data_IF_066715423073
#
_entry.id   IF_066715423073
#
_cell.length_a   1.000
_cell.length_b   1.000
_cell.length_c   1.000
_cell.angle_alpha   90.00
_cell.angle_beta   90.00
_cell.angle_gamma   90.00
#
_symmetry.space_group_name_H-M   'P 1'
#
loop_
_entity.id
_entity.type
_entity.pdbx_description
1 polymer ?
#
# COMPACT_ATOMS: atom_id res chain seq x y z
N UNK A 1 -18.90 4.00 -44.11
CA UNK A 1 -17.42 3.24 -43.61
C UNK A 1 -16.50 4.88 -44.03
N UNK A 2 -16.49 5.53 -44.22
CA UNK A 2 -16.20 6.29 -44.65
C UNK A 2 -16.05 7.92 -43.00
N UNK A 3 -16.79 7.85 -42.52
CA UNK A 3 -16.86 8.49 -41.06
C UNK A 3 -16.19 7.70 -39.75
N UNK A 4 -15.68 6.35 -40.37
CA UNK A 4 -14.69 5.79 -39.19
C UNK A 4 -13.17 6.13 -39.82
N UNK A 5 -12.81 5.94 -41.04
CA UNK A 5 -11.55 6.20 -41.19
C UNK A 5 -10.55 7.73 -40.99
N UNK A 6 -12.04 8.84 -41.16
CA UNK A 6 -12.25 10.45 -40.56
C UNK A 6 -11.51 10.56 -39.01
N UNK A 7 -12.06 9.40 -38.36
CA UNK A 7 -12.05 9.86 -37.03
C UNK A 7 -11.21 9.32 -36.66
N UNK A 8 -10.39 8.33 -36.82
CA UNK A 8 -9.02 7.42 -36.45
C UNK A 8 -7.52 8.15 -36.78
N UNK A 9 -7.46 8.90 -37.79
CA UNK A 9 -6.57 10.65 -38.32
C UNK A 9 -6.85 11.16 -37.59
N UNK A 10 -7.96 11.68 -36.92
CA UNK A 10 -7.90 12.82 -36.32
C UNK A 10 -7.61 12.53 -35.39
N UNK A 11 -7.37 11.67 -34.48
CA UNK A 11 -6.79 11.04 -32.60
C UNK A 11 -5.22 11.23 -33.20
N UNK A 12 -4.91 10.13 -34.31
CA UNK A 12 -3.67 10.29 -34.77
C UNK A 12 -2.73 11.51 -34.85
N UNK A 13 -3.50 11.99 -35.75
CA UNK A 13 -2.85 14.00 -35.79
C UNK A 13 -2.95 14.26 -34.50
N UNK A 14 -4.08 14.14 -33.26
CA UNK A 14 -3.90 15.25 -32.03
C UNK A 14 -2.52 14.34 -31.28
N UNK A 15 -2.52 13.20 -31.53
CA UNK A 15 -0.96 12.69 -30.82
C UNK A 15 0.48 12.60 -31.09
N UNK A 16 0.25 13.48 -32.60
CA UNK A 16 1.34 13.72 -33.15
C UNK A 16 1.70 15.52 -33.04
N UNK A 17 0.27 16.07 -33.13
CA UNK A 17 0.92 17.69 -32.58
C UNK A 17 0.97 17.79 -31.04
N UNK A 18 0.71 16.64 -29.82
CA UNK A 18 1.20 16.94 -28.62
C UNK A 18 2.71 15.96 -28.91
N UNK A 19 2.80 15.64 -29.60
CA UNK A 19 4.42 14.95 -29.59
C UNK A 19 4.93 16.01 -29.74
N UNK A 20 4.74 16.77 -30.79
CA UNK A 20 5.51 17.78 -31.34
C UNK A 20 5.26 19.06 -30.78
N UNK A 21 4.84 19.06 -29.84
CA UNK A 21 4.78 20.33 -28.95
C UNK A 21 5.64 19.76 -27.42
N UNK A 22 5.74 18.86 -27.17
CA UNK A 22 6.56 18.24 -26.28
C UNK A 22 8.38 18.55 -26.34
N UNK A 23 9.05 19.16 -25.24
CA UNK A 23 10.33 19.04 -24.89
C UNK A 23 11.24 17.88 -24.91
N UNK A 24 12.31 17.85 -25.12
CA UNK A 24 13.17 16.35 -24.76
C UNK A 24 13.09 15.79 -23.37
N UNK A 25 13.03 16.92 -22.49
CA UNK A 25 12.60 16.67 -21.06
C UNK A 25 11.52 16.35 -20.51
N UNK A 26 10.61 17.13 -20.93
CA UNK A 26 9.52 16.42 -21.06
C UNK A 26 9.15 14.96 -21.53
N UNK A 27 9.08 14.75 -22.45
CA UNK A 27 9.38 13.33 -22.91
C UNK A 27 9.98 12.13 -22.70
N UNK A 28 11.60 12.53 -21.82
CA UNK A 28 12.42 11.95 -21.07
C UNK A 28 11.75 11.63 -19.86
N UNK A 29 10.72 12.30 -19.02
CA UNK A 29 9.73 11.75 -18.15
C UNK A 29 8.94 11.63 -18.25
N UNK A 30 8.47 11.46 -19.32
CA UNK A 30 7.00 10.62 -19.62
C UNK A 30 7.35 9.11 -20.25
N UNK A 31 8.91 9.04 -20.55
CA UNK A 31 8.68 7.58 -20.91
C UNK A 31 9.44 7.10 -19.14
N UNK A 32 9.80 7.84 -18.30
CA UNK A 32 10.19 7.36 -16.95
C UNK A 32 9.49 7.00 -16.61
N UNK A 33 7.96 7.99 -16.53
CA UNK A 33 6.54 7.66 -15.76
C UNK A 33 5.94 6.25 -16.31
N UNK A 34 6.19 5.83 -17.49
CA UNK A 34 5.69 4.85 -18.11
C UNK A 34 6.53 3.56 -17.70
N UNK A 35 7.43 3.56 -17.25
CA UNK A 35 8.60 2.73 -17.20
C UNK A 35 7.90 0.94 -16.70
N UNK A 36 6.73 1.24 -15.83
CA UNK A 36 6.17 0.12 -15.28
C UNK A 36 5.35 -0.96 -16.41
N UNK A 37 4.49 0.15 -17.48
CA UNK A 37 3.99 -0.51 -18.32
C UNK A 37 4.71 -1.27 -20.06
N UNK A 38 5.60 -0.65 -20.18
CA UNK A 38 6.73 -1.18 -20.79
C UNK A 38 7.83 -2.31 -20.79
N UNK A 39 8.01 -3.19 -21.42
CA UNK A 39 9.07 -3.96 -21.37
C UNK A 39 10.41 -3.85 -21.59
N UNK A 40 10.47 -2.95 -22.72
CA UNK A 40 11.38 -2.44 -23.12
C UNK A 40 11.68 -0.85 -23.02
N UNK A 41 11.59 -0.22 -22.04
CA UNK A 41 11.55 1.28 -22.33
C UNK A 41 12.86 2.13 -22.75
N UNK A 42 13.85 0.76 -23.12
CA UNK A 42 15.03 1.26 -23.40
C UNK A 42 15.36 1.20 -25.23
N UNK A 43 14.04 1.24 -26.26
CA UNK A 43 13.53 0.87 -27.32
C UNK A 43 13.10 2.72 -27.84
N UNK A 44 12.59 3.06 -26.96
CA UNK A 44 11.65 4.35 -27.14
C UNK A 44 12.66 5.47 -27.51
N UNK A 45 12.21 6.16 -28.32
CA UNK A 45 13.73 7.46 -28.49
C UNK A 45 12.92 8.80 -28.02
N UNK A 46 11.19 8.45 -28.68
CA UNK A 46 10.44 9.91 -27.89
C UNK A 46 9.20 9.74 -27.93
N UNK A 47 8.48 10.88 -27.57
CA UNK A 47 6.98 10.60 -27.18
C UNK A 47 6.33 9.95 -28.40
N UNK A 48 6.26 10.03 -29.60
CA UNK A 48 5.52 9.30 -30.48
C UNK A 48 5.77 7.92 -30.52
N UNK A 49 7.31 7.33 -30.23
CA UNK A 49 7.34 5.81 -29.90
C UNK A 49 6.77 5.44 -28.62
N UNK A 50 6.73 6.45 -27.61
CA UNK A 50 6.11 6.12 -26.55
C UNK A 50 4.23 6.02 -26.86
N UNK A 51 3.51 7.07 -27.44
CA UNK A 51 2.27 7.01 -27.58
C UNK A 51 1.71 5.47 -28.71
N UNK A 52 2.68 5.32 -29.48
CA UNK A 52 2.48 3.62 -30.27
C UNK A 52 2.15 3.08 -28.92
N UNK A 53 3.42 2.47 -28.18
CA UNK A 53 3.49 1.65 -27.34
C UNK A 53 2.55 1.82 -26.61
N UNK A 54 2.01 2.98 -25.80
CA UNK A 54 0.77 2.92 -25.04
C UNK A 54 -0.59 2.46 -25.75
N UNK A 55 -0.72 2.64 -26.95
CA UNK A 55 -1.61 2.04 -27.89
C UNK A 55 -1.76 0.48 -28.19
N UNK A 56 -0.11 -0.10 -28.44
CA UNK A 56 0.03 -1.18 -28.54
C UNK A 56 -0.57 -2.23 -27.25
N UNK A 57 -0.26 -1.29 -25.95
CA UNK A 57 -0.40 -1.99 -24.52
C UNK A 57 -2.03 -2.08 -24.20
N UNK A 58 -2.79 -1.12 -24.90
CA UNK A 58 -4.33 -0.82 -24.39
C UNK A 58 -4.49 0.31 -23.56
N UNK A 59 -3.36 0.77 -23.53
CA UNK A 59 -3.44 1.90 -22.54
C UNK A 59 -3.82 3.58 -22.89
N UNK A 60 -3.34 3.80 -24.39
CA UNK A 60 -4.04 4.92 -24.66
C UNK A 60 -5.21 4.10 -25.88
N UNK A 61 -5.89 5.19 -25.97
CA UNK A 61 -7.09 4.75 -27.49
C UNK A 61 -8.09 5.67 -27.15
N UNK A 62 -8.51 5.95 -28.16
CA UNK A 62 -9.36 7.20 -28.68
C UNK A 62 -10.38 7.40 -27.49
N UNK A 63 -11.26 6.24 -27.08
CA UNK A 63 -12.13 6.49 -26.17
C UNK A 63 -11.18 6.33 -24.41
N UNK A 64 -10.22 6.17 -24.31
CA UNK A 64 -9.42 6.18 -23.20
C UNK A 64 -7.84 6.94 -23.12
N UNK A 65 -8.35 8.34 -22.96
CA UNK A 65 -7.04 9.04 -23.01
C UNK A 65 -6.34 9.75 -21.73
N UNK A 66 -6.96 8.23 -20.66
CA UNK A 66 -6.51 9.16 -19.43
C UNK A 66 -5.37 9.17 -18.94
N UNK A 67 -4.56 8.20 -19.19
CA UNK A 67 -2.71 7.49 -18.97
C UNK A 67 -2.28 8.91 -19.91
N UNK A 68 -2.78 9.57 -21.15
CA UNK A 68 -1.83 10.57 -21.59
C UNK A 68 -2.37 12.04 -20.81
N UNK A 69 -3.31 12.65 -20.83
CA UNK A 69 -3.83 13.24 -19.71
C UNK A 69 -3.30 13.38 -18.38
N UNK A 70 -2.64 12.20 -17.54
CA UNK A 70 -2.15 12.20 -16.63
C UNK A 70 -0.69 12.18 -16.54
N UNK A 71 0.02 11.76 -17.89
CA UNK A 71 1.06 12.56 -18.10
C UNK A 71 1.34 14.09 -18.66
N UNK A 72 0.87 14.49 -18.84
CA UNK A 72 0.68 16.01 -19.60
C UNK A 72 0.70 16.70 -17.82
N UNK A 73 -0.40 16.14 -17.00
CA UNK A 73 -0.77 16.55 -15.85
C UNK A 73 0.64 16.90 -15.08
N UNK A 74 1.45 15.32 -15.09
CA UNK A 74 2.88 15.38 -14.12
C UNK A 74 4.04 16.10 -14.93
N UNK A 75 4.21 16.38 -16.36
CA UNK A 75 4.74 17.24 -16.71
C UNK A 75 4.27 18.46 -16.90
N UNK A 76 3.24 18.89 -16.64
CA UNK A 76 2.66 20.44 -16.14
C UNK A 76 2.14 21.12 -17.76
N UNK A 77 2.18 20.17 -18.66
CA UNK A 77 1.79 20.92 -19.64
C UNK A 77 0.16 21.00 -19.82
N UNK A 78 -0.32 21.62 -18.84
CA UNK A 78 -1.69 21.88 -18.77
C UNK A 78 -2.14 22.59 -19.96
N UNK A 79 -1.64 23.42 -20.87
CA UNK A 79 -1.24 24.20 -22.06
C UNK A 79 -2.03 22.76 -23.32
N UNK A 80 -1.71 22.04 -23.56
CA UNK A 80 -1.89 21.00 -24.28
C UNK A 80 -2.73 19.83 -23.77
N UNK A 81 -2.82 19.62 -21.98
CA UNK A 81 -4.35 19.26 -22.00
C UNK A 81 -5.60 20.26 -22.36
N UNK A 82 -5.57 20.94 -22.43
CA UNK A 82 -6.67 22.11 -22.34
C UNK A 82 -6.74 22.19 -24.62
N UNK A 83 -5.86 22.49 -24.54
CA UNK A 83 -5.50 22.39 -26.32
C UNK A 83 -6.01 21.46 -27.31
N UNK A 84 -5.59 19.77 -27.04
CA UNK A 84 -6.16 18.52 -27.73
C UNK A 84 -7.00 18.15 -26.65
N UNK A 85 -6.53 17.36 -25.78
CA UNK A 85 -7.74 16.59 -25.05
C UNK A 85 -9.18 17.74 -24.17
N UNK A 86 -9.54 18.78 -24.40
CA UNK A 86 -10.19 19.69 -23.49
C UNK A 86 -10.72 19.45 -22.38
N UNK A 87 -9.99 19.12 -21.55
CA UNK A 87 -9.77 18.67 -20.34
C UNK A 87 -8.81 19.76 -19.61
N UNK A 88 -9.10 20.07 -18.19
CA UNK A 88 -9.18 21.15 -17.42
C UNK A 88 -7.96 20.56 -15.94
N UNK A 89 -6.78 21.28 -15.38
CA UNK A 89 -6.39 20.32 -15.31
C UNK A 89 -6.47 20.37 -13.55
N UNK A 90 -7.78 20.73 -12.76
CA UNK A 90 -8.41 20.71 -11.71
C UNK A 90 -9.15 19.20 -12.18
N UNK A 91 -9.93 19.13 -12.97
CA UNK A 91 -10.36 17.70 -13.50
C UNK A 91 -9.66 16.61 -13.43
N UNK A 92 -8.51 16.63 -13.94
CA UNK A 92 -7.26 15.82 -14.30
C UNK A 92 -6.69 15.53 -12.32
N UNK A 93 -6.47 16.70 -11.72
CA UNK A 93 -6.20 16.24 -10.60
C UNK A 93 -6.94 15.29 -9.80
N UNK A 94 -8.50 16.22 -9.84
CA UNK A 94 -9.30 15.34 -8.83
C UNK A 94 -9.64 13.58 -9.46
N UNK A 95 -9.24 13.70 -10.69
CA UNK A 95 -8.95 12.02 -11.06
C UNK A 95 -7.86 11.10 -10.41
N UNK A 96 -7.09 12.20 -10.51
CA UNK A 96 -5.65 11.21 -9.95
C UNK A 96 -5.79 11.05 -8.82
N UNK A 97 -6.76 12.19 -8.27
CA UNK A 97 -6.71 10.90 -6.50
C UNK A 97 -7.65 9.71 -6.07
N UNK A 98 -8.58 9.35 -7.27
CA UNK A 98 -9.11 8.57 -6.99
C UNK A 98 -8.14 7.30 -7.83
N UNK A 99 -7.75 6.62 -7.18
CA UNK A 99 -7.00 5.14 -7.38
C UNK A 99 -7.58 4.03 -8.27
N UNK A 100 -9.26 4.45 -8.62
CA UNK A 100 -9.39 3.87 -9.91
C UNK A 100 -9.22 4.13 -10.76
N UNK A 101 -8.85 5.50 -11.25
CA UNK A 101 -8.46 6.06 -12.47
C UNK A 101 -6.64 6.00 -12.76
N UNK A 102 -5.91 6.31 -12.13
CA UNK A 102 -4.74 6.38 -11.84
C UNK A 102 -4.23 5.13 -12.78
N UNK A 103 -3.12 5.71 -13.36
CA UNK A 103 -2.36 4.50 -14.64
C UNK A 103 -1.17 4.31 -14.25
N UNK A 104 -0.68 5.49 -13.74
CA UNK A 104 1.00 5.62 -13.22
C UNK A 104 1.25 4.85 -11.77
N UNK A 105 2.27 4.13 -11.51
CA UNK A 105 2.09 4.07 -10.38
C UNK A 105 2.52 4.57 -8.87
N UNK A 106 2.17 4.66 -8.50
CA UNK A 106 2.71 5.32 -6.84
C UNK A 106 3.99 5.59 -6.26
N UNK A 107 4.82 4.29 -7.20
CA UNK A 107 6.05 4.31 -6.84
C UNK A 107 6.73 5.63 -7.95
N UNK A 108 6.20 5.04 -8.94
CA UNK A 108 6.84 6.70 -10.50
C UNK A 108 6.48 8.10 -9.68
N UNK A 109 5.12 7.91 -9.07
CA UNK A 109 4.80 9.30 -8.59
C UNK A 109 5.73 10.05 -7.42
N UNK A 110 6.35 8.99 -6.72
CA UNK A 110 6.91 9.18 -5.51
C UNK A 110 8.33 9.58 -6.51
N UNK A 111 8.84 8.79 -6.72
CA UNK A 111 10.22 8.87 -7.66
C UNK A 111 10.51 10.12 -8.20
N UNK A 112 8.90 10.97 -9.22
CA UNK A 112 8.70 12.09 -9.85
C UNK A 112 9.04 13.38 -8.93
N UNK A 113 8.60 12.66 -8.11
CA UNK A 113 8.10 14.08 -6.76
C UNK A 113 9.67 14.02 -5.72
N UNK A 114 10.50 12.85 -5.60
CA UNK A 114 11.78 13.12 -4.94
C UNK A 114 12.52 13.94 -6.00
N UNK A 115 12.54 13.79 -7.60
CA UNK A 115 13.52 14.70 -8.61
C UNK A 115 13.11 15.77 -8.91
N UNK A 116 11.94 16.29 -8.77
CA UNK A 116 11.42 17.48 -8.68
C UNK A 116 12.03 18.61 -7.23
N UNK A 117 12.35 17.86 -6.46
CA UNK A 117 12.96 18.75 -5.05
C UNK A 117 13.93 18.34 -4.56
N UNK A 118 14.75 18.31 -5.57
CA UNK A 118 16.28 17.70 -5.50
C UNK A 118 17.06 18.60 -6.56
N UNK A 119 17.97 19.99 -5.89
CA UNK A 119 18.57 20.77 -6.49
C UNK A 119 19.84 20.37 -7.10
N UNK A 120 20.64 21.08 -7.60
CA UNK A 120 21.66 20.77 -8.23
C UNK A 120 22.83 19.92 -7.87
N UNK A 121 22.98 21.16 -6.44
CA UNK A 121 23.98 20.81 -5.40
C UNK A 121 23.82 19.34 -4.50
N UNK A 122 22.51 18.56 -4.58
CA UNK A 122 22.49 18.01 -4.14
C UNK A 122 22.37 16.23 -4.72
N UNK A 123 21.58 16.72 -6.13
CA UNK A 123 22.51 15.97 -7.20
C UNK A 123 23.74 15.67 -7.33
N UNK A 124 24.62 16.59 -7.17
CA UNK A 124 26.17 16.60 -7.24
C UNK A 124 26.64 15.24 -5.87
N UNK A 125 26.35 15.38 -4.90
CA UNK A 125 26.30 14.90 -3.35
C UNK A 125 25.41 13.70 -3.68
N UNK A 126 24.02 13.07 -4.10
CA UNK A 126 24.22 11.72 -4.24
C UNK A 126 25.07 10.94 -5.33
N UNK A 127 25.19 11.47 -6.56
CA UNK A 127 26.09 11.29 -7.63
C UNK A 127 27.74 10.65 -6.48
N UNK A 128 28.13 11.16 -5.73
CA UNK A 128 29.02 10.82 -4.76
C UNK A 128 29.01 9.84 -3.74
N UNK A 129 27.20 10.16 -3.13
CA UNK A 129 27.37 8.50 -2.40
C UNK A 129 27.01 7.38 -3.09
N UNK A 130 26.94 7.41 -4.27
CA UNK A 130 26.27 6.28 -5.44
C UNK A 130 27.60 5.77 -6.10
N UNK A 131 28.66 5.85 -6.06
CA UNK A 131 30.32 5.49 -6.88
C UNK A 131 30.42 3.97 -6.87
N UNK A 132 29.72 3.41 -5.45
CA UNK A 132 29.86 1.55 -5.42
C UNK A 132 29.01 1.50 -6.40
N UNK A 133 27.95 1.91 -6.63
CA UNK A 133 26.37 1.27 -6.86
C UNK A 133 25.99 1.44 -8.67
N UNK A 134 27.33 2.16 -8.79
CA UNK A 134 27.00 3.08 -10.05
C UNK A 134 27.92 3.01 -11.09
N UNK A 135 28.34 2.29 -12.25
CA UNK A 135 29.54 2.34 -12.72
C UNK A 135 30.21 4.02 -13.21
N UNK A 136 31.18 4.23 -13.08
CA UNK A 136 31.78 5.74 -13.73
C UNK A 136 31.26 6.11 -14.90
N UNK A 137 31.11 5.02 -15.91
CA UNK A 137 30.89 5.11 -17.51
C UNK A 137 29.39 5.53 -17.75
N UNK A 138 28.76 5.45 -16.52
CA UNK A 138 27.34 5.60 -16.83
C UNK A 138 26.96 7.03 -15.68
N UNK A 139 27.84 6.73 -14.83
CA UNK A 139 27.96 8.21 -13.86
C UNK A 139 27.89 9.82 -14.62
N UNK A 140 28.96 9.41 -15.70
CA UNK A 140 29.23 10.55 -16.35
C UNK A 140 28.15 11.36 -17.29
N UNK A 141 27.03 10.30 -18.01
CA UNK A 141 26.07 10.45 -18.51
C UNK A 141 24.71 10.95 -17.67
N UNK A 142 24.84 10.84 -16.58
CA UNK A 142 23.71 11.42 -15.75
C UNK A 142 23.56 12.73 -16.06
N UNK A 143 22.22 13.34 -16.41
CA UNK A 143 22.28 15.01 -15.86
C UNK A 143 20.79 15.06 -15.26
N UNK A 144 20.36 14.09 -14.40
CA UNK A 144 19.11 14.51 -13.31
C UNK A 144 19.00 12.82 -12.38
N UNK A 145 18.25 13.38 -11.98
CA UNK A 145 17.37 12.21 -10.68
C UNK A 145 17.32 11.10 -11.20
N UNK A 146 16.08 11.24 -11.88
CA UNK A 146 15.86 9.82 -12.85
C UNK A 146 16.50 9.07 -13.76
N UNK A 147 17.43 9.70 -14.17
CA UNK A 147 18.30 8.64 -14.58
C UNK A 147 19.44 7.66 -13.56
N UNK A 148 19.22 8.03 -12.49
CA UNK A 148 20.06 7.64 -11.33
C UNK A 148 19.21 6.83 -10.90
N UNK A 149 17.38 6.89 -10.70
CA UNK A 149 16.76 5.90 -10.89
C UNK A 149 16.78 4.91 -11.81
N UNK A 150 17.08 4.96 -12.76
CA UNK A 150 16.99 3.94 -13.90
C UNK A 150 17.76 2.82 -13.38
N UNK A 151 19.04 3.52 -13.24
CA UNK A 151 20.33 2.53 -12.89
C UNK A 151 20.31 1.83 -11.91
N UNK A 152 19.51 2.76 -10.85
CA UNK A 152 19.25 1.53 -9.28
C UNK A 152 18.45 0.67 -9.73
N UNK A 153 17.55 0.89 -10.64
CA UNK A 153 15.94 0.06 -10.95
C UNK A 153 16.98 -1.01 -11.78
N UNK A 154 17.91 -0.47 -12.63
CA UNK A 154 18.39 -1.88 -13.50
C UNK A 154 19.39 -3.15 -13.05
N UNK A 155 20.34 -2.42 -11.56
CA UNK A 155 20.75 -2.65 -10.90
C UNK A 155 20.22 -3.62 -9.59
N UNK A 156 18.68 -3.47 -9.78
CA UNK A 156 17.80 -3.90 -8.90
C UNK A 156 18.33 -3.81 -7.13
N UNK A 157 19.05 -2.56 -7.26
CA UNK A 157 19.16 -1.57 -5.52
C UNK A 157 17.86 -1.35 -5.26
N UNK A 158 16.93 -0.43 -6.28
CA UNK A 158 15.74 0.15 -5.88
C UNK A 158 14.39 -0.69 -6.33
N UNK A 159 13.63 -0.26 -5.75
CA UNK A 159 12.20 -1.08 -6.09
C UNK A 159 10.96 -0.33 -5.76
N UNK A 160 9.97 -0.52 -5.88
CA UNK A 160 8.61 -0.47 -5.44
C UNK A 160 8.59 -0.88 -3.56
N UNK A 161 9.28 -2.25 -3.69
CA UNK A 161 9.22 -3.27 -2.15
C UNK A 161 10.65 -2.59 -1.56
N UNK A 162 11.65 -1.50 -2.79
CA UNK A 162 13.26 -1.78 -1.76
C UNK A 162 13.11 -0.36 -2.11
N UNK A 163 12.96 0.46 -1.07
CA UNK A 163 13.20 1.69 -0.55
C UNK A 163 14.81 2.71 -0.16
N UNK A 164 15.44 1.07 0.78
CA UNK A 164 16.30 1.59 2.05
C UNK A 164 17.74 2.44 1.32
N UNK A 165 17.84 2.27 -0.07
CA UNK A 165 18.89 3.00 -0.70
C UNK A 165 18.32 4.07 -0.91
N UNK A 166 17.45 4.55 -1.22
CA UNK A 166 16.29 5.73 -0.98
C UNK A 166 16.94 6.67 0.65
N UNK A 167 16.39 5.75 0.97
CA UNK A 167 16.46 6.27 2.39
C UNK A 167 17.62 6.76 3.01
N UNK A 168 18.46 5.37 2.56
CA UNK A 168 20.23 5.85 2.89
C UNK A 168 20.83 6.80 2.04
N UNK A 169 20.22 7.61 0.78
CA UNK A 169 20.58 8.78 0.65
C UNK A 169 20.13 9.84 1.03
N UNK A 170 18.59 10.04 1.06
CA UNK A 170 18.19 11.27 1.46
C UNK A 170 18.20 11.66 3.30
N UNK A 171 18.49 10.32 4.09
CA UNK A 171 18.81 10.53 5.40
C UNK A 171 20.15 11.94 5.43
N UNK A 172 21.23 11.72 4.15
CA UNK A 172 22.65 12.90 4.38
C UNK A 172 22.04 13.93 3.94
N UNK A 173 20.95 13.67 2.84
CA UNK A 173 20.75 15.07 1.39
C UNK A 173 19.72 15.90 2.00
N UNK A 174 18.45 15.43 2.35
CA UNK A 174 16.99 16.39 2.83
C UNK A 174 16.17 15.47 3.30
N UNK A 175 16.00 15.46 4.63
CA UNK A 175 14.80 14.90 5.35
C UNK A 175 13.47 15.17 5.47
N UNK A 176 13.01 15.84 4.75
CA UNK A 176 11.69 16.27 4.17
C UNK A 176 11.27 15.51 3.02
N UNK A 177 12.46 14.76 2.08
CA UNK A 177 12.73 13.85 1.07
C UNK A 177 12.30 12.62 1.61
N UNK A 178 13.04 12.42 2.53
CA UNK A 178 13.31 11.27 3.48
C UNK A 178 12.14 11.22 4.25
N UNK A 179 11.25 12.04 4.85
CA UNK A 179 9.39 11.84 5.20
C UNK A 179 8.54 11.59 3.91
N UNK A 180 8.72 12.26 2.69
CA UNK A 180 7.73 11.38 1.62
C UNK A 180 8.33 10.07 1.35
N UNK A 181 9.42 9.47 1.39
CA UNK A 181 9.74 7.87 1.16
C UNK A 181 9.05 7.23 2.44
N UNK A 182 9.22 7.71 3.75
CA UNK A 182 8.48 6.84 5.16
C UNK A 182 6.93 7.08 4.36
N UNK A 183 6.31 8.24 3.94
CA UNK A 183 4.95 8.35 4.05
C UNK A 183 4.34 7.88 3.19
N UNK A 184 5.28 7.30 1.74
CA UNK A 184 4.63 6.83 0.74
C UNK A 184 4.67 5.13 0.99
N UNK A 185 5.59 4.60 2.02
CA UNK A 185 5.43 3.33 2.71
C UNK A 185 4.10 3.03 3.38
N UNK A 186 3.86 3.82 4.20
CA UNK A 186 2.76 4.45 5.10
C UNK A 186 1.52 4.37 4.26
N UNK A 187 1.71 4.80 3.16
CA UNK A 187 0.26 4.71 2.31
C UNK A 187 -0.14 3.63 1.45
N UNK A 188 1.28 2.95 1.05
CA UNK A 188 1.48 1.65 0.48
C UNK A 188 0.41 0.58 0.68
N UNK A 189 0.59 0.57 2.31
CA UNK A 189 0.15 -0.53 3.42
C UNK A 189 -1.12 -0.48 3.52
N UNK A 190 -2.14 0.98 3.39
CA UNK A 190 -3.29 1.33 3.60
C UNK A 190 -4.16 1.07 2.19
N UNK A 191 -3.30 0.91 1.11
CA UNK A 191 -3.72 0.83 -0.23
C UNK A 191 -3.35 -0.57 -0.07
N UNK A 192 -3.26 -1.31 -0.09
CA UNK A 192 -2.81 -2.88 -0.15
C UNK A 192 -3.95 -3.41 0.45
N UNK A 193 -4.19 -2.73 2.05
CA UNK A 193 -5.28 -3.83 2.48
C UNK A 193 -6.71 -2.99 2.03
N UNK A 194 -6.77 -1.53 1.79
CA UNK A 194 -7.85 -0.97 0.52
C UNK A 194 -8.37 -1.63 -0.91
N UNK A 195 -7.36 -2.10 -1.06
CA UNK A 195 -7.40 -2.83 -2.78
C UNK A 195 -8.28 -4.71 -2.23
N UNK A 196 -7.30 -5.41 -1.39
CA UNK A 196 -7.64 -6.58 -0.95
C UNK A 196 -9.05 -6.41 -0.74
N UNK A 197 -9.60 -5.56 0.56
CA UNK A 197 -10.50 -5.72 0.86
C UNK A 197 -11.89 -4.91 0.06
N UNK A 198 -11.70 -4.40 -0.92
CA UNK A 198 -12.54 -4.27 -2.51
C UNK A 198 -12.45 -5.19 -3.20
N UNK A 199 -11.83 -5.51 -3.48
CA UNK A 199 -11.64 -6.93 -4.33
C UNK A 199 -12.42 -8.09 -3.88
N UNK A 200 -12.76 -8.06 -2.65
CA UNK A 200 -13.47 -8.59 -1.95
C UNK A 200 -15.17 -8.40 -1.44
N UNK A 201 -15.33 -7.04 -2.43
CA UNK A 201 -16.89 -6.37 -2.25
C UNK A 201 -17.02 -5.59 -1.01
N UNK A 202 -15.81 -5.39 0.08
CA UNK A 202 -16.76 -4.52 1.09
C UNK A 202 -16.12 -3.13 0.82
N UNK A 203 -17.17 -2.15 1.46
CA UNK A 203 -16.51 -1.15 1.17
C UNK A 203 -15.76 -0.65 2.59
N UNK A 204 -14.40 0.10 2.18
CA UNK A 204 -13.43 0.27 2.83
C UNK A 204 -13.51 1.96 3.56
N UNK A 205 -13.70 2.03 4.56
CA UNK A 205 -13.73 3.61 5.16
C UNK A 205 -11.89 3.27 6.07
N UNK A 206 -11.32 4.19 5.68
CA UNK A 206 -9.89 4.71 6.60
C UNK A 206 -10.36 5.52 7.93
N UNK A 207 -9.32 5.68 8.88
CA UNK A 207 -9.26 6.75 9.51
C UNK A 207 -7.60 6.71 9.75
N UNK A 208 -7.21 8.57 9.63
CA UNK A 208 -5.87 8.31 9.74
C UNK A 208 -5.58 9.44 10.72
N UNK A 209 -4.42 8.69 12.41
CA UNK A 209 -3.86 9.69 12.42
C UNK A 209 -4.63 9.68 13.91
N UNK A 210 -5.53 8.93 14.09
CA UNK A 210 -6.41 9.09 15.51
C UNK A 210 -5.78 9.19 16.88
N UNK A 211 -6.10 10.01 17.62
CA UNK A 211 -6.00 9.97 19.48
C UNK A 211 -6.52 8.63 19.66
N UNK A 212 -6.48 8.19 20.89
CA UNK A 212 -6.94 7.40 22.14
C UNK A 212 -8.35 7.44 22.00
N UNK A 213 -8.83 8.80 22.68
CA UNK A 213 -10.04 9.12 22.34
C UNK A 213 -10.99 9.19 21.25
N UNK A 214 -10.30 9.33 20.31
CA UNK A 214 -10.63 9.71 18.60
C UNK A 214 -11.12 7.70 17.92
N UNK A 215 -10.21 7.13 18.69
CA UNK A 215 -10.24 5.47 18.29
C UNK A 215 -11.48 5.09 18.50
N UNK A 216 -11.64 5.47 20.11
CA UNK A 216 -12.94 4.83 21.42
C UNK A 216 -14.26 5.44 20.63
N UNK A 217 -14.03 6.47 19.88
CA UNK A 217 -15.06 7.13 19.57
C UNK A 217 -15.34 6.39 17.90
N UNK A 218 -15.07 6.73 17.51
CA UNK A 218 -15.04 5.98 15.73
C UNK A 218 -15.51 4.81 15.96
N UNK A 219 -14.72 3.51 16.95
CA UNK A 219 -15.81 2.84 17.28
C UNK A 219 -16.68 2.39 17.44
N UNK A 220 -17.08 3.45 18.66
CA UNK A 220 -18.61 3.35 19.25
C UNK A 220 -19.44 3.90 18.16
N UNK A 221 -19.13 4.75 17.54
CA UNK A 221 -20.00 5.23 16.26
C UNK A 221 -20.31 4.01 15.10
N UNK A 222 -19.06 3.52 15.09
CA UNK A 222 -19.79 1.85 14.26
C UNK A 222 -20.38 0.98 14.67
N UNK A 223 -20.06 0.77 16.07
CA UNK A 223 -20.96 -0.16 16.99
C UNK A 223 -22.52 0.25 16.57
N UNK A 224 -22.80 1.54 16.99
CA UNK A 224 -24.38 2.53 16.81
C UNK A 224 -24.68 2.41 15.74
N UNK A 225 -24.03 1.81 14.13
CA UNK A 225 -24.62 1.85 12.88
C UNK A 225 -25.43 0.58 12.67
N UNK A 226 -26.79 0.56 12.02
CA UNK A 226 -26.96 -0.33 11.64
C UNK A 226 -26.38 -1.09 10.54
N UNK A 227 -25.77 -2.60 10.46
CA UNK A 227 -25.41 -3.34 9.68
C UNK A 227 -26.54 -4.60 9.18
N UNK A 228 -27.80 -4.61 9.02
CA UNK A 228 -28.45 -5.15 8.31
C UNK A 228 -28.21 -5.74 6.83
N UNK A 229 -27.95 -4.84 6.70
CA UNK A 229 -27.54 -5.40 5.27
C UNK A 229 -25.71 -5.76 4.92
N UNK A 230 -25.21 -5.82 5.95
CA UNK A 230 -23.35 -6.47 6.18
C UNK A 230 -23.33 -7.87 6.58
N UNK A 231 -22.86 -8.81 5.81
CA UNK A 231 -22.70 -10.02 5.62
C UNK A 231 -21.64 -10.36 7.00
N UNK A 232 -20.87 -9.10 7.30
CA UNK A 232 -19.96 -9.58 8.57
C UNK A 232 -19.16 -8.20 8.76
N UNK A 233 -18.83 -7.61 9.88
CA UNK A 233 -17.72 -6.35 9.97
C UNK A 233 -16.31 -6.58 10.15
N UNK A 234 -15.08 -5.73 9.57
CA UNK A 234 -13.83 -5.89 9.55
C UNK A 234 -13.28 -4.68 10.09
N UNK A 235 -12.63 -4.98 11.21
CA UNK A 235 -11.85 -3.69 11.26
C UNK A 235 -10.03 -3.94 11.66
N UNK A 236 -9.22 -3.15 10.87
CA UNK A 236 -7.95 -3.11 11.13
C UNK A 236 -7.32 -2.04 11.57
N UNK A 237 -6.36 -2.45 12.32
CA UNK A 237 -5.81 -1.31 13.42
C UNK A 237 -4.50 -1.58 13.11
N UNK A 238 -3.74 -0.52 12.36
CA UNK A 238 -2.35 -0.34 12.78
C UNK A 238 -1.79 0.96 13.71
N UNK A 239 -1.48 0.67 14.44
CA UNK A 239 -0.54 0.98 15.62
C UNK A 239 0.67 0.56 16.19
N UNK A 240 1.21 1.68 17.39
CA UNK A 240 1.93 1.29 18.66
C UNK A 240 1.26 0.81 19.86
N UNK A 241 1.91 -0.55 20.08
CA UNK A 241 0.76 -0.93 21.75
C UNK A 241 1.70 -1.71 22.53
N UNK A 242 0.91 -1.88 23.20
CA UNK A 242 1.55 -3.30 24.29
C UNK A 242 0.45 -4.30 25.03
N UNK A 243 0.68 -4.88 25.91
CA UNK A 243 -0.02 -6.24 26.54
C UNK A 243 -1.29 -5.49 26.15
N UNK A 244 -2.42 -6.22 25.70
CA UNK A 244 -3.65 -6.00 26.05
C UNK A 244 -4.26 -4.47 25.60
N UNK A 245 -3.51 -3.57 24.91
CA UNK A 245 -3.71 -1.76 24.36
C UNK A 245 -2.73 -1.62 23.04
N UNK A 246 -3.99 -0.58 22.74
CA UNK A 246 -2.79 0.11 21.60
C UNK A 246 -2.40 1.85 21.97
N UNK A 247 -1.95 2.31 20.91
CA UNK A 247 -2.07 4.00 21.35
C UNK A 247 -2.71 4.53 20.23
N UNK A 248 -3.40 5.75 20.78
CA UNK A 248 -3.34 6.79 19.83
C UNK A 248 -1.83 7.53 19.64
N UNK A 249 -2.44 8.33 18.45
CA UNK A 249 -0.86 9.85 17.87
C UNK A 249 -0.88 10.43 19.25
N UNK A 250 -1.32 10.39 20.45
CA UNK A 250 -1.43 11.36 21.72
C UNK A 250 -0.74 10.51 22.68
N UNK A 251 -0.56 9.68 22.34
CA UNK A 251 0.53 8.13 23.44
C UNK A 251 -1.19 7.69 24.38
N UNK A 252 -1.95 7.97 24.34
CA UNK A 252 -3.12 7.24 25.29
C UNK A 252 -3.15 5.97 24.92
N UNK A 253 -3.24 4.87 26.00
CA UNK A 253 -3.49 3.95 25.58
C UNK A 253 -4.94 3.14 25.62
N UNK A 254 -5.66 2.70 24.76
CA UNK A 254 -7.12 2.29 24.52
C UNK A 254 -6.60 0.72 24.38
N UNK A 255 -7.58 0.04 25.32
CA UNK A 255 -7.64 -1.70 26.06
C UNK A 255 -8.58 -2.07 24.38
N UNK A 256 -7.85 -3.09 24.28
CA UNK A 256 -8.01 -4.31 22.81
C UNK A 256 -9.63 -4.40 23.06
N UNK A 257 -9.66 -5.33 24.56
CA UNK A 257 -11.35 -5.62 24.85
C UNK A 257 -12.79 -4.08 25.10
N UNK A 258 -12.02 -3.11 24.77
CA UNK A 258 -13.09 -2.05 24.42
C UNK A 258 -13.39 -1.89 23.35
N UNK A 259 -12.09 -2.06 22.10
CA UNK A 259 -12.42 -2.29 21.03
C UNK A 259 -13.59 -3.29 20.55
N UNK A 260 -13.46 -4.45 20.73
CA UNK A 260 -14.62 -5.40 20.63
C UNK A 260 -15.88 -4.98 21.49
N UNK A 261 -15.43 -5.15 22.10
CA UNK A 261 -16.66 -5.01 23.21
C UNK A 261 -18.52 -4.32 23.14
N UNK A 262 -17.69 -3.23 21.74
CA UNK A 262 -18.78 -2.36 21.57
C UNK A 262 -19.92 -3.37 20.81
N UNK A 263 -19.15 -4.34 19.92
CA UNK A 263 -19.98 -5.42 18.95
C UNK A 263 -20.54 -6.66 19.74
N UNK A 264 -20.77 -7.01 20.60
CA UNK A 264 -21.24 -7.90 21.35
C UNK A 264 -23.17 -7.33 20.92
N UNK A 265 -23.75 -8.64 20.53
CA UNK A 265 -24.91 -8.30 20.98
C UNK A 265 -26.09 -7.96 21.49
N UNK A 266 -25.45 -7.73 22.47
CA UNK A 266 -26.13 -6.84 23.34
C UNK A 266 -26.32 -5.33 22.96
N UNK A 267 -25.17 -5.07 22.94
CA UNK A 267 -24.53 -3.57 22.08
C UNK A 267 -25.10 -3.15 20.17
N UNK A 268 -24.60 -4.10 19.61
CA UNK A 268 -24.59 -4.34 18.16
C UNK A 268 -25.45 -5.28 17.35
N UNK A 269 -26.75 -5.10 17.84
CA UNK A 269 -27.95 -6.54 17.42
C UNK A 269 -28.06 -6.73 16.07
N UNK A 270 -27.66 -5.56 15.43
CA UNK A 270 -27.78 -5.89 14.02
C UNK A 270 -26.71 -6.64 13.25
N UNK A 271 -25.54 -6.84 13.89
CA UNK A 271 -24.14 -7.97 13.57
C UNK A 271 -24.65 -9.31 14.42
N UNK A 272 -25.44 -9.65 15.13
CA UNK A 272 -26.06 -10.71 16.00
C UNK A 272 -25.90 -12.01 14.79
N UNK A 273 -24.96 -12.63 15.15
CA UNK A 273 -25.16 -14.26 13.89
C UNK A 273 -24.13 -13.85 12.91
N UNK A 274 -23.29 -12.84 12.63
CA UNK A 274 -22.23 -12.04 11.55
C UNK A 274 -20.84 -12.32 12.32
N UNK A 275 -20.07 -12.46 11.32
CA UNK A 275 -18.69 -12.39 11.61
C UNK A 275 -18.35 -10.84 12.31
N UNK A 276 -17.29 -11.17 13.36
CA UNK A 276 -16.78 -9.64 14.00
C UNK A 276 -15.46 -9.78 14.03
N UNK A 277 -14.53 -9.18 12.85
CA UNK A 277 -13.17 -9.50 12.50
C UNK A 277 -12.28 -8.35 13.07
N UNK A 278 -11.61 -8.78 13.85
CA UNK A 278 -10.51 -7.66 14.28
C UNK A 278 -8.78 -8.02 14.29
N UNK A 279 -8.56 -7.31 12.71
CA UNK A 279 -6.60 -7.75 12.98
C UNK A 279 -6.08 -6.52 13.34
N UNK A 280 -5.01 -6.67 14.16
CA UNK A 280 -4.38 -5.39 14.99
C UNK A 280 -2.97 -5.77 15.02
N UNK A 281 -2.21 -5.14 14.22
CA UNK A 281 -0.59 -4.46 13.56
C UNK A 281 -0.23 -3.72 14.91
N UNK A 282 -0.23 -4.60 15.92
CA UNK A 282 0.47 -3.36 17.33
C UNK A 282 1.69 -4.26 18.21
N UNK A 283 2.39 -3.71 18.95
CA UNK A 283 3.49 -4.64 19.61
C UNK A 283 2.32 -4.83 20.92
N UNK A 284 2.80 -5.97 21.38
CA UNK A 284 2.32 -7.12 22.41
C UNK A 284 2.87 -6.96 23.64
N UNK A 285 4.07 -6.64 23.94
CA UNK A 285 5.33 -6.19 24.97
C UNK A 285 6.79 -5.53 24.34
N UNK A 286 7.17 -5.72 25.09
CA UNK A 286 9.18 -5.58 24.85
C UNK A 286 10.02 -6.50 24.37
N UNK A 287 9.72 -8.04 24.67
CA UNK A 287 10.07 -8.86 24.73
C UNK A 287 10.64 -9.52 22.90
N UNK A 288 11.30 -9.73 22.74
CA UNK A 288 12.29 -10.39 21.22
C UNK A 288 11.73 -11.82 20.91
N UNK A 289 10.81 -12.64 20.13
CA UNK A 289 10.64 -14.40 20.52
C UNK A 289 12.13 -14.44 20.15
N UNK A 290 12.54 -15.71 20.77
CA UNK A 290 13.47 -16.58 20.92
C UNK A 290 13.31 -17.38 19.50
N UNK A 291 14.39 -17.48 18.61
CA UNK A 291 14.43 -18.71 17.51
C UNK A 291 14.45 -20.12 18.62
N UNK A 292 13.64 -21.02 18.41
CA UNK A 292 13.85 -21.84 18.88
C UNK A 292 14.29 -22.97 18.53
N UNK A 293 16.30 -23.14 18.78
CA UNK A 293 16.68 -24.51 18.46
C UNK A 293 16.57 -25.49 19.82
N UNK A 294 15.74 -26.33 19.45
CA UNK A 294 15.02 -27.48 20.30
C UNK A 294 16.88 -27.43 21.49
N UNK A 295 16.40 -26.67 22.50
CA UNK A 295 17.02 -27.84 23.73
C UNK A 295 16.49 -27.56 25.07
N UNK A 296 16.18 -28.57 25.37
CA UNK A 296 15.32 -28.42 26.99
C UNK A 296 16.27 -28.15 27.59
N UNK A 297 15.59 -26.98 28.42
CA UNK A 297 15.47 -27.30 30.51
C UNK A 297 15.05 -25.68 30.76
N UNK A 298 14.17 -25.71 31.73
CA UNK A 298 13.26 -24.98 32.32
C UNK A 298 14.42 -24.28 33.26
N UNK A 299 14.08 -22.89 33.19
CA UNK A 299 12.85 -22.36 35.04
C UNK A 299 12.96 -21.06 34.95
N UNK A 300 11.65 -20.35 34.97
CA UNK A 300 11.34 -19.42 35.69
C UNK A 300 11.70 -18.01 35.89
N UNK A 301 10.54 -16.86 36.10
CA UNK A 301 10.83 -15.74 36.57
C UNK A 301 9.08 -15.40 35.95
N UNK A 302 8.34 -15.81 36.97
CA UNK A 302 6.62 -15.53 36.48
C UNK A 302 6.85 -14.22 37.32
N UNK A 303 6.22 -12.59 37.42
CA UNK A 303 5.68 -11.54 38.14
C UNK A 303 4.50 -11.42 37.53
N UNK A 304 3.19 -11.94 37.68
CA UNK A 304 2.19 -11.51 37.67
C UNK A 304 1.52 -10.06 36.99
N UNK A 305 0.81 -9.94 35.83
CA UNK A 305 -0.46 -9.82 35.63
C UNK A 305 -1.02 -10.85 34.71
N UNK A 306 -1.64 -11.63 34.94
CA UNK A 306 -2.61 -12.37 34.10
C UNK A 306 -3.71 -11.83 33.68
N UNK A 307 -3.59 -11.28 32.07
CA UNK A 307 -4.35 -11.22 31.48
C UNK A 307 -4.43 -12.40 30.68
N UNK A 308 -5.26 -13.06 31.01
CA UNK A 308 -5.75 -14.51 29.96
C UNK A 308 -5.94 -13.82 28.28
N UNK A 309 -6.10 -14.97 27.36
CA UNK A 309 -6.26 -14.81 26.14
C UNK A 309 -7.79 -14.25 26.42
N UNK A 310 -8.55 -14.74 26.73
CA UNK A 310 -9.85 -14.98 27.24
C UNK A 310 -10.17 -13.35 27.29
N UNK A 311 -9.41 -12.56 27.95
CA UNK A 311 -9.80 -11.33 28.24
C UNK A 311 -9.73 -10.32 27.04
N UNK A 312 -8.92 -10.77 26.22
CA UNK A 312 -9.04 -9.93 24.55
C UNK A 312 -9.90 -9.98 23.67
N UNK A 313 -10.87 -10.94 24.05
CA UNK A 313 -12.05 -10.93 23.41
C UNK A 313 -13.59 -11.35 24.05
N UNK A 314 -14.57 -10.85 23.74
CA UNK A 314 -15.55 -11.51 24.25
C UNK A 314 -16.21 -12.51 24.26
N UNK A 315 -16.43 -13.17 25.46
CA UNK A 315 -17.09 -14.17 25.49
C UNK A 315 -18.88 -14.38 24.96
N UNK A 316 -18.48 -14.10 23.51
CA UNK A 316 -19.43 -14.56 22.47
C UNK A 316 -19.42 -15.33 21.55
N UNK A 317 -19.81 -15.71 20.98
CA UNK A 317 -19.43 -16.30 19.75
C UNK A 317 -19.34 -15.00 18.25
N UNK A 318 -18.93 -15.27 17.27
CA UNK A 318 -18.72 -14.93 15.86
C UNK A 318 -17.43 -13.93 16.00
N UNK A 319 -16.93 -13.80 17.08
CA UNK A 319 -15.38 -13.11 16.89
C UNK A 319 -14.50 -13.61 16.87
N UNK A 320 -13.68 -13.00 15.86
CA UNK A 320 -12.38 -13.17 15.26
C UNK A 320 -11.45 -12.33 15.30
N UNK A 321 -9.76 -12.78 16.41
CA UNK A 321 -9.04 -11.68 16.62
C UNK A 321 -8.17 -11.88 16.05
N UNK A 322 -7.19 -11.05 15.15
CA UNK A 322 -6.08 -11.40 14.64
C UNK A 322 -4.52 -10.62 14.95
N UNK A 323 -4.82 -10.95 16.19
CA UNK A 323 -2.92 -10.51 16.57
C UNK A 323 -1.57 -10.40 15.61
N UNK A 324 -1.19 -9.49 15.55
CA UNK A 324 0.34 -9.25 15.00
C UNK A 324 1.51 -10.56 15.19
N UNK A 325 1.45 -10.75 16.70
CA UNK A 325 2.20 -11.27 17.39
C UNK A 325 1.92 -11.78 19.01
N UNK A 326 1.95 -12.80 19.25
CA UNK A 326 2.08 -13.27 20.89
C UNK A 326 1.75 -11.93 21.85
N UNK A 327 1.37 -12.36 22.76
CA UNK A 327 1.22 -11.62 24.28
C UNK A 327 3.03 -11.13 24.71
N UNK A 328 3.50 -10.64 25.24
CA UNK A 328 4.44 -9.87 25.97
C UNK A 328 5.60 -9.77 24.68
N UNK A 329 5.61 -9.57 22.95
CA UNK A 329 6.30 -9.73 22.30
C UNK A 329 6.50 -8.32 21.72
N UNK A 330 7.10 -8.08 20.95
CA UNK A 330 7.40 -7.26 19.78
C UNK A 330 7.06 -7.65 18.16
N UNK A 331 5.89 -6.85 17.79
CA UNK A 331 5.29 -7.16 16.47
C UNK A 331 6.71 -6.65 15.27
N UNK A 332 7.40 -7.01 14.72
CA UNK A 332 8.55 -6.94 13.55
C UNK A 332 7.44 -5.67 12.27
N UNK A 333 8.16 -4.01 12.51
CA UNK A 333 7.99 -3.81 11.51
C UNK A 333 9.23 -3.73 10.86
N UNK A 334 9.70 -4.16 9.42
CA UNK A 334 11.16 -3.97 9.17
C UNK A 334 10.76 -2.27 8.57
N UNK A 335 11.50 -1.78 8.12
CA UNK A 335 11.64 -0.43 7.79
C UNK A 335 11.14 -0.06 6.66
N UNK A 336 11.51 -0.97 5.74
CA UNK A 336 11.33 -1.10 3.99
C UNK A 336 9.95 -1.43 3.68
N UNK A 337 9.37 -2.51 4.27
CA UNK A 337 8.64 -3.50 3.65
C UNK A 337 7.16 -3.36 4.14
N UNK A 338 7.54 -2.82 5.75
CA UNK A 338 6.15 -2.66 6.61
C UNK A 338 6.17 -4.06 7.68
N UNK A 339 4.34 -3.76 8.21
CA UNK A 339 4.32 -5.16 8.83
C UNK A 339 4.09 -6.15 8.38
N UNK A 340 5.39 -7.16 8.55
CA UNK A 340 4.92 -8.90 7.93
C UNK A 340 3.68 -9.68 8.11
N UNK A 341 3.01 -8.62 9.12
CA UNK A 341 1.91 -9.56 9.39
C UNK A 341 0.57 -8.74 8.22
N UNK A 342 1.14 -7.77 8.07
CA UNK A 342 -0.28 -7.19 7.43
C UNK A 342 -0.01 -8.19 5.48
N UNK A 343 0.97 -7.52 5.14
CA UNK A 343 1.59 -7.89 3.85
C UNK A 343 1.26 -9.48 3.71
N UNK A 344 1.74 -10.43 4.97
CA UNK A 344 1.61 -11.75 4.90
C UNK A 344 -0.33 -12.28 4.52
N UNK A 345 -1.03 -11.45 5.61
CA UNK A 345 -2.56 -10.81 5.59
C UNK A 345 -2.76 -10.79 4.08
N UNK A 346 -2.37 -9.82 3.31
CA UNK A 346 -3.21 -9.39 1.75
C UNK A 346 -2.71 -10.26 0.97
N UNK A 347 -1.56 -10.81 0.91
CA UNK A 347 -0.98 -11.75 0.27
C UNK A 347 -1.78 -13.16 0.25
N UNK A 348 -2.42 -13.35 1.40
CA UNK A 348 -2.90 -15.06 1.72
C UNK A 348 -4.22 -14.90 1.54
N UNK A 349 -4.39 -13.74 1.59
CA UNK A 349 -5.95 -13.27 1.29
C UNK A 349 -6.43 -13.44 -0.62
N UNK A 350 -5.58 -12.67 -1.12
CA UNK A 350 -5.33 -12.36 -2.49
C UNK A 350 -5.32 -13.81 -3.16
N UNK A 351 -4.52 -15.00 -2.44
CA UNK A 351 -4.22 -16.27 -3.14
C UNK A 351 -5.29 -17.02 -2.80
N UNK A 352 -6.13 -16.54 -1.91
CA UNK A 352 -7.68 -17.47 -1.44
C UNK A 352 -8.70 -16.71 -2.61
N UNK A 353 -8.59 -15.54 -2.92
CA UNK A 353 -9.95 -14.99 -3.95
C UNK A 353 -10.93 -16.07 -4.24
N UNK A 354 -10.40 -17.07 -5.19
CA UNK A 354 -11.01 -18.46 -6.02
C UNK A 354 -11.29 -19.24 -5.47
N UNK A 355 -10.75 -19.56 -4.29
CA UNK A 355 -10.88 -20.59 -3.23
C UNK A 355 -11.62 -21.07 -2.62
N UNK A 356 -12.62 -19.90 -1.53
CA UNK A 356 -13.62 -20.10 -1.18
C UNK A 356 -12.76 -20.40 0.26
N UNK A 357 -11.82 -20.25 0.92
CA UNK A 357 -10.62 -21.08 1.73
C UNK A 357 -11.45 -20.40 3.31
N UNK A 358 -11.72 -21.02 3.92
CA UNK A 358 -11.74 -20.50 5.41
C UNK A 358 -10.53 -19.52 5.84
N UNK A 359 -11.09 -18.37 6.63
CA UNK A 359 -10.13 -17.47 6.99
C UNK A 359 -8.81 -18.29 8.01
N UNK A 360 -9.42 -19.39 9.08
CA UNK A 360 -8.48 -19.83 10.02
C UNK A 360 -7.62 -20.51 9.00
N UNK A 361 -7.18 -21.15 7.84
CA UNK A 361 -6.82 -21.62 7.03
C UNK A 361 -5.86 -20.86 6.40
N UNK A 362 -6.16 -19.47 6.25
CA UNK A 362 -5.88 -18.20 5.57
C UNK A 362 -4.44 -17.89 6.65
N UNK A 363 -5.20 -17.97 8.16
CA UNK A 363 -4.41 -16.96 9.25
C UNK A 363 -3.37 -17.97 9.30
N UNK A 364 -3.49 -19.64 9.11
CA UNK A 364 -2.59 -20.52 9.56
C UNK A 364 -1.13 -20.14 8.25
N UNK A 365 -1.79 -20.12 7.42
CA UNK A 365 -0.68 -19.34 6.11
C UNK A 365 0.37 -18.40 6.30
N UNK A 366 -0.39 -17.50 6.92
CA UNK A 366 -0.06 -16.36 7.47
C UNK A 366 0.62 -16.33 8.42
N UNK A 367 0.65 -17.18 9.65
CA UNK A 367 1.62 -18.00 10.54
C UNK A 367 2.99 -18.36 9.92
N UNK A 368 2.67 -18.95 9.02
CA UNK A 368 3.83 -19.63 8.57
C UNK A 368 4.81 -18.93 7.61
N UNK A 369 3.84 -18.00 6.85
CA UNK A 369 4.83 -17.21 5.88
C UNK A 369 5.88 -15.65 7.16
N UNK A 370 5.17 -15.25 8.40
CA UNK A 370 5.36 -14.40 9.25
C UNK A 370 6.69 -15.16 10.06
N UNK A 371 6.40 -16.56 10.24
CA UNK A 371 7.65 -16.82 10.87
C UNK A 371 8.58 -17.49 10.25
N UNK A 372 8.87 -17.60 9.05
CA UNK A 372 9.79 -17.75 7.64
C UNK A 372 10.84 -16.50 7.78
N UNK A 373 10.74 -15.34 8.32
CA UNK A 373 11.25 -14.17 8.10
C UNK A 373 12.04 -14.20 9.31
N UNK A 374 13.47 -13.23 8.69
CA UNK A 374 14.75 -12.75 9.55
C UNK A 374 14.64 -13.00 10.88
N UNK A 375 13.66 -12.58 11.43
CA UNK A 375 13.28 -12.20 13.06
C UNK A 375 12.24 -13.32 13.13
N UNK A 376 11.99 -13.95 14.30
CA UNK A 376 10.91 -14.34 14.81
C UNK A 376 9.97 -13.83 15.22
N UNK A 377 8.84 -14.14 14.40
CA UNK A 377 7.34 -13.53 15.12
C UNK A 377 6.51 -14.26 14.90
N UNK A 378 5.52 -14.39 15.61
CA UNK A 378 4.41 -15.18 15.68
C UNK A 378 3.31 -14.74 15.69
N UNK A 379 2.55 -14.04 14.86
CA UNK A 379 1.41 -14.01 14.75
C UNK A 379 0.02 -14.72 15.63
N UNK A 380 -0.87 -14.26 16.24
CA UNK A 380 -1.94 -15.09 16.91
C UNK A 380 -3.30 -14.67 17.13
N UNK A 381 -3.80 -15.92 16.03
CA UNK A 381 -5.34 -15.78 15.80
C UNK A 381 -5.85 -16.22 17.38
N UNK A 382 -6.73 -15.47 18.03
CA UNK A 382 -7.64 -16.25 18.65
C UNK A 382 -9.22 -15.66 18.33
N UNK A 383 -10.21 -17.17 18.46
CA UNK A 383 -11.94 -17.56 17.47
C UNK A 383 -12.78 -17.45 18.45
N UNK A 384 -13.76 -17.37 18.09
CA UNK A 384 -14.80 -17.98 18.89
C UNK A 384 -15.87 -18.36 17.50
N UNK A 385 -15.88 -17.96 16.52
CA UNK A 385 -16.40 -18.46 15.18
C UNK A 385 -16.25 -19.56 15.38
N UNK A 386 -18.25 -20.19 15.37
CA UNK A 386 -18.59 -21.30 14.94
C UNK A 386 -19.17 -22.10 13.79
N UNK A 387 -18.78 -21.17 12.93
CA UNK A 387 -18.99 -21.27 11.45
C UNK A 387 -17.39 -20.96 10.86
N UNK A 388 -17.64 -21.96 9.29
CA UNK A 388 -16.83 -21.52 8.43
C UNK A 388 -16.75 -19.55 7.86
N UNK A 389 -15.25 -19.15 8.28
CA UNK A 389 -15.62 -17.77 7.18
C UNK A 389 -14.61 -17.85 6.18
N UNK A 390 -15.70 -17.87 5.09
CA UNK A 390 -14.83 -17.58 3.64
C UNK A 390 -15.58 -16.42 2.92
N UNK A 391 -14.26 -16.04 2.12
CA UNK A 391 -14.13 -14.67 1.22
C UNK A 391 -14.31 -15.14 0.13
N UNK A 392 -15.11 -14.81 -0.72
CA UNK A 392 -15.02 -15.06 -2.31
C UNK A 392 -15.76 -13.72 -3.12
N UNK A 393 -14.64 -13.53 -3.92
CA UNK A 393 -15.35 -12.76 -4.88
C UNK A 393 -16.84 -12.89 -5.56
N UNK A 394 -17.62 -11.74 -5.35
CA UNK A 394 -18.76 -12.46 -6.24
C UNK A 394 -18.55 -12.62 -7.85
N UNK A 395 -19.23 -13.48 -8.21
CA UNK A 395 -18.82 -14.11 -10.01
C UNK A 395 -19.77 -13.10 -10.56
N UNK A 396 -19.23 -11.93 -11.02
CA UNK A 396 -19.74 -11.32 -12.44
C UNK A 396 -20.25 -12.45 -13.25
N UNK A 397 -21.76 -12.25 -12.77
CA UNK A 397 -22.59 -12.49 -14.03
C UNK A 397 -22.49 -12.05 -15.20
N UNK A 398 -22.02 -12.57 -16.11
CA UNK A 398 -22.09 -12.18 -17.36
C UNK A 398 -23.35 -11.57 -17.73
#
# INVERSE_FOLDING_TARGET
MDNIRSSVDDFLVKLHNISSDLEEDEERLMIFLCKDHITNASSIKDSSDLFIKLQECCLLTKQDTFILQELLYYTGRFDLLKKYLEVGESQVKKQITDARWTKISPFRCLLLDLSQNVVKEELDKIKKLLKNDIAVSKMEKITCLPDIFIELEKAAVIGEDKLDKLKEIFTEINQNLLDKITQYEKNKKEESLRRVFSKLDFIVISHKDLTGGGILQTIQDYSEQTHENSDCFICVILSHGNRGVIYGTDGESVAILKLTSGFKKSKCPSLAGKPKVFFIQACQGGAFQKSVQVEADASNACLNCEVSEADLIPNEPDFLLGMATTQDHVSFRHREVGSWYIQALCNQLERSFNRGEDIQLILTRVNNEVSQNQRPQMPEPCTTLHKQLCFSMKSLSI
#
